data_IF_280353000480
#
_entry.id   IF_280353000480
#
_cell.length_a   1.000
_cell.length_b   1.000
_cell.length_c   1.000
_cell.angle_alpha   90.00
_cell.angle_beta   90.00
_cell.angle_gamma   90.00
#
_symmetry.space_group_name_H-M   'P 1'
#
loop_
_entity.id
_entity.type
_entity.pdbx_description
1 polymer ?
#
# COMPACT_ATOMS: atom_id res chain seq x y z
N UNK A 1 9.97 -9.23 -32.63
CA UNK A 1 10.02 -8.55 -30.89
C UNK A 1 10.98 -7.68 -30.85
N UNK A 2 10.83 -6.12 -30.15
CA UNK A 2 11.74 -5.37 -28.90
C UNK A 2 13.05 -5.72 -29.12
N UNK A 3 14.11 -4.52 -29.31
CA UNK A 3 15.55 -4.04 -28.65
C UNK A 3 16.30 -4.22 -28.71
N UNK A 4 17.31 -3.28 -28.83
CA UNK A 4 18.21 -3.27 -27.84
C UNK A 4 19.66 -3.16 -28.19
N UNK A 5 19.79 -2.01 -28.46
CA UNK A 5 21.59 -1.19 -28.15
C UNK A 5 22.62 -1.80 -28.85
N UNK A 6 23.63 -0.94 -29.21
CA UNK A 6 25.10 -1.24 -28.97
C UNK A 6 25.68 0.38 -29.48
N UNK A 7 27.05 0.97 -29.42
CA UNK A 7 27.75 1.43 -28.11
C UNK A 7 28.86 2.62 -29.17
N UNK A 8 29.75 3.32 -28.20
CA UNK A 8 30.63 4.55 -28.76
C UNK A 8 31.01 5.48 -29.02
N UNK A 9 31.35 6.62 -29.08
CA UNK A 9 31.77 7.39 -28.09
C UNK A 9 33.61 7.27 -28.89
N UNK A 10 34.17 8.98 -29.16
CA UNK A 10 35.20 9.18 -27.75
C UNK A 10 35.64 10.74 -28.74
N UNK A 11 35.86 11.72 -27.77
CA UNK A 11 35.61 12.01 -26.40
C UNK A 11 36.81 13.02 -25.87
N UNK A 12 37.77 14.01 -26.47
CA UNK A 12 38.51 14.66 -26.11
C UNK A 12 38.53 16.64 -25.49
N UNK A 13 39.00 16.82 -24.37
CA UNK A 13 38.96 18.11 -23.84
C UNK A 13 40.60 18.60 -23.87
N UNK A 14 40.62 20.47 -24.24
CA UNK A 14 42.08 21.28 -24.06
C UNK A 14 40.84 22.66 -24.82
N UNK A 15 41.61 23.55 -24.31
CA UNK A 15 42.27 24.10 -23.21
C UNK A 15 42.21 26.02 -23.13
N UNK A 16 42.54 26.06 -21.92
CA UNK A 16 42.38 27.66 -21.59
C UNK A 16 43.72 28.84 -21.69
N UNK A 17 43.33 29.84 -22.26
CA UNK A 17 44.00 31.12 -22.69
C UNK A 17 43.13 32.34 -22.82
N UNK A 18 43.32 32.83 -22.25
CA UNK A 18 43.20 34.89 -22.41
C UNK A 18 43.95 35.27 -23.21
N UNK A 19 43.44 36.16 -24.12
CA UNK A 19 44.39 37.24 -24.96
C UNK A 19 43.19 38.00 -25.43
N UNK A 20 43.30 38.90 -25.29
CA UNK A 20 42.50 40.51 -26.03
C UNK A 20 43.36 40.33 -27.69
N UNK A 21 42.80 40.44 -28.15
CA UNK A 21 42.83 40.88 -30.07
C UNK A 21 41.57 41.61 -30.20
N UNK A 22 41.72 42.77 -31.01
CA UNK A 22 40.53 43.51 -31.44
C UNK A 22 39.79 42.76 -32.44
N UNK A 23 38.59 43.16 -31.71
CA UNK A 23 37.32 42.96 -33.33
C UNK A 23 37.24 43.78 -33.84
N UNK A 24 37.83 43.87 -35.37
CA UNK A 24 36.98 44.14 -36.41
C UNK A 24 35.28 44.50 -36.93
N UNK A 25 34.88 45.71 -37.04
CA UNK A 25 33.33 46.11 -37.08
C UNK A 25 32.92 44.81 -37.89
N UNK A 26 32.16 44.14 -37.71
CA UNK A 26 31.14 43.62 -38.72
C UNK A 26 30.60 44.25 -39.52
N UNK A 27 30.23 43.83 -40.31
CA UNK A 27 29.50 44.85 -42.08
C UNK A 27 28.38 44.05 -41.80
N UNK A 28 27.13 44.77 -41.45
CA UNK A 28 26.43 44.32 -41.66
C UNK A 28 25.51 44.89 -43.02
N UNK A 29 24.92 43.56 -44.09
CA UNK A 29 24.53 43.96 -45.40
C UNK A 29 23.26 43.09 -45.68
N UNK A 30 22.29 43.89 -45.66
CA UNK A 30 20.97 43.57 -45.78
C UNK A 30 20.35 42.83 -47.49
N UNK A 31 19.88 41.89 -47.45
CA UNK A 31 19.36 40.97 -48.74
C UNK A 31 18.18 41.11 -48.68
N UNK A 32 17.99 40.51 -50.21
CA UNK A 32 16.38 40.61 -50.55
C UNK A 32 16.33 39.40 -50.25
N UNK A 33 14.61 39.29 -49.23
CA UNK A 33 14.68 37.63 -48.98
C UNK A 33 13.88 37.00 -49.50
N UNK A 34 13.55 37.37 -51.15
CA UNK A 34 13.53 36.17 -52.30
C UNK A 34 14.73 35.59 -53.09
N UNK A 35 15.15 36.89 -53.85
CA UNK A 35 16.66 36.40 -53.74
C UNK A 35 18.10 36.53 -53.56
N UNK A 36 17.98 37.15 -52.08
CA UNK A 36 19.28 36.48 -51.70
C UNK A 36 20.39 37.84 -52.26
N UNK A 37 19.89 38.39 -52.78
CA UNK A 37 21.18 39.35 -53.60
C UNK A 37 21.26 40.38 -52.06
N UNK A 38 22.76 41.56 -52.25
CA UNK A 38 22.61 42.07 -51.16
C UNK A 38 21.90 43.42 -51.40
N UNK A 39 21.35 44.02 -50.54
CA UNK A 39 20.41 45.05 -50.85
C UNK A 39 21.66 46.55 -50.76
N UNK A 40 21.52 47.42 -51.36
CA UNK A 40 21.68 49.02 -50.77
C UNK A 40 20.28 49.64 -50.31
N UNK A 41 20.07 50.03 -48.98
CA UNK A 41 19.02 50.71 -49.08
C UNK A 41 19.36 52.35 -49.81
N UNK A 42 17.90 52.72 -50.24
CA UNK A 42 17.96 54.40 -50.64
C UNK A 42 18.16 55.05 -49.26
N UNK A 43 18.76 56.65 -49.84
CA UNK A 43 19.45 57.71 -49.24
C UNK A 43 18.14 58.08 -48.19
N UNK A 44 16.77 58.04 -48.45
CA UNK A 44 15.65 58.26 -47.68
C UNK A 44 15.78 57.52 -46.96
N UNK A 45 16.00 56.32 -46.61
CA UNK A 45 16.07 55.62 -45.62
C UNK A 45 17.50 56.01 -44.39
N UNK A 46 18.21 56.62 -44.60
CA UNK A 46 18.46 57.60 -43.39
C UNK A 46 17.98 58.44 -42.89
N UNK A 47 17.01 58.85 -43.37
CA UNK A 47 16.15 60.33 -42.53
C UNK A 47 14.78 59.46 -42.94
N UNK A 48 14.09 58.65 -42.35
CA UNK A 48 12.75 58.99 -42.51
C UNK A 48 12.42 59.45 -40.95
N UNK A 49 11.79 60.56 -41.60
CA UNK A 49 10.77 60.96 -40.34
C UNK A 49 9.94 60.28 -39.60
N UNK A 50 9.45 60.62 -38.37
CA UNK A 50 7.95 59.76 -37.45
C UNK A 50 6.72 59.90 -38.78
N UNK A 51 6.18 60.70 -39.45
CA UNK A 51 5.26 61.09 -40.32
C UNK A 51 5.50 60.22 -41.42
N UNK A 52 7.00 59.87 -42.24
CA UNK A 52 7.04 59.68 -43.48
C UNK A 52 6.55 57.55 -42.98
N UNK A 53 7.54 57.26 -42.17
CA UNK A 53 7.23 55.65 -41.41
C UNK A 53 6.00 55.17 -41.29
N UNK A 54 5.29 56.34 -40.48
CA UNK A 54 3.45 55.55 -40.12
C UNK A 54 3.18 55.95 -41.54
N UNK A 55 2.84 56.91 -42.68
CA UNK A 55 2.41 56.94 -43.81
C UNK A 55 3.00 55.41 -45.10
N UNK A 56 3.93 55.10 -44.59
CA UNK A 56 4.59 53.74 -45.23
C UNK A 56 3.71 52.66 -44.65
N UNK A 57 2.88 52.79 -42.94
CA UNK A 57 2.69 51.45 -42.03
C UNK A 57 1.26 51.47 -42.23
N UNK A 58 0.86 52.91 -42.84
CA UNK A 58 -0.98 53.01 -42.71
C UNK A 58 -1.61 52.57 -44.69
N UNK A 59 -0.47 53.03 -45.32
CA UNK A 59 -0.51 52.53 -46.97
C UNK A 59 -0.65 51.23 -46.95
N UNK A 60 -0.20 50.33 -46.43
CA UNK A 60 -0.39 48.93 -46.13
C UNK A 60 -1.73 48.49 -45.59
N UNK A 61 -2.68 49.08 -45.17
CA UNK A 61 -4.00 49.16 -44.06
C UNK A 61 -4.88 48.63 -44.65
N UNK A 62 -5.20 48.73 -45.92
CA UNK A 62 -5.85 48.78 -46.54
C UNK A 62 -6.59 47.51 -46.83
N UNK A 63 -8.01 46.75 -46.16
CA UNK A 63 -8.63 45.36 -45.89
C UNK A 63 -8.18 44.38 -47.16
N UNK A 64 -8.04 43.04 -46.11
CA UNK A 64 -7.46 42.03 -46.45
C UNK A 64 -8.39 40.59 -45.87
N UNK A 65 -9.76 40.83 -45.52
CA UNK A 65 -10.25 39.99 -45.43
C UNK A 65 -10.70 39.18 -46.33
N UNK A 66 -10.70 38.26 -46.69
CA UNK A 66 -10.72 37.03 -48.34
C UNK A 66 -9.82 37.31 -49.36
N UNK A 67 -8.79 36.77 -49.10
CA UNK A 67 -8.29 36.47 -50.93
C UNK A 67 -7.36 34.86 -50.07
N UNK A 68 -7.78 33.82 -51.44
CA UNK A 68 -7.11 32.60 -51.02
C UNK A 68 -5.52 32.35 -51.40
N UNK A 69 -5.04 32.04 -51.01
CA UNK A 69 -3.21 31.93 -51.35
C UNK A 69 -3.08 31.58 -52.35
N UNK A 70 -2.01 32.54 -52.79
CA UNK A 70 -1.18 32.83 -54.18
C UNK A 70 -0.23 31.52 -54.52
N UNK A 71 -0.16 30.75 -54.53
CA UNK A 71 0.68 29.27 -54.91
C UNK A 71 1.88 29.73 -55.95
N UNK A 72 2.81 30.59 -55.75
CA UNK A 72 4.35 31.27 -56.53
C UNK A 72 5.15 30.04 -56.37
N UNK A 73 5.12 29.15 -57.58
CA UNK A 73 6.01 27.99 -57.26
C UNK A 73 7.34 28.79 -57.58
N UNK A 74 8.67 28.27 -56.17
CA UNK A 74 10.06 28.68 -56.60
C UNK A 74 10.43 28.43 -57.82
N UNK A 75 11.09 29.04 -58.98
CA UNK A 75 12.20 28.86 -59.46
C UNK A 75 13.60 28.56 -59.28
N UNK A 76 14.05 27.52 -58.66
CA UNK A 76 15.09 26.86 -58.31
C UNK A 76 15.73 27.11 -59.49
N UNK A 77 16.72 28.15 -60.01
CA UNK A 77 17.59 27.96 -60.47
C UNK A 77 19.05 28.46 -59.68
N UNK A 78 20.38 27.60 -60.50
CA UNK A 78 21.62 27.75 -59.76
C UNK A 78 22.19 27.10 -58.87
N UNK A 79 22.91 26.17 -58.95
CA UNK A 79 23.92 25.61 -58.17
C UNK A 79 24.95 26.68 -58.13
N UNK A 80 25.16 27.14 -56.79
CA UNK A 80 26.52 27.59 -55.98
C UNK A 80 26.25 28.16 -54.65
N UNK A 81 27.18 27.83 -53.95
CA UNK A 81 27.67 27.73 -52.03
C UNK A 81 27.75 28.87 -51.87
N UNK A 82 27.08 30.39 -51.79
CA UNK A 82 27.43 31.41 -51.11
C UNK A 82 27.39 31.48 -49.94
N UNK A 83 28.50 32.42 -49.18
CA UNK A 83 28.59 32.29 -47.55
C UNK A 83 27.37 32.59 -46.49
N UNK A 84 27.38 32.17 -45.73
CA UNK A 84 26.27 32.12 -44.66
C UNK A 84 26.54 33.50 -44.23
N UNK A 85 26.35 34.47 -44.94
CA UNK A 85 25.16 35.87 -43.69
C UNK A 85 23.93 35.59 -43.34
N UNK A 86 23.77 34.93 -42.32
CA UNK A 86 22.13 35.09 -42.14
C UNK A 86 22.18 36.59 -40.92
N UNK A 87 21.17 37.10 -41.83
CA UNK A 87 20.36 37.77 -40.73
C UNK A 87 19.10 36.84 -40.17
N UNK A 88 18.84 36.45 -38.96
CA UNK A 88 17.89 36.14 -38.54
C UNK A 88 16.42 36.66 -38.84
N UNK A 89 15.63 35.93 -39.46
CA UNK A 89 14.33 36.75 -39.45
C UNK A 89 13.89 36.95 -37.95
N UNK A 90 12.95 38.28 -37.53
CA UNK A 90 13.09 38.63 -36.37
C UNK A 90 14.18 38.91 -35.26
N UNK A 91 15.05 39.37 -36.36
CA UNK A 91 16.15 40.02 -35.39
C UNK A 91 16.02 41.33 -34.47
N UNK A 92 15.02 42.33 -34.43
CA UNK A 92 14.42 42.48 -33.32
C UNK A 92 13.76 42.58 -31.85
N UNK A 93 13.21 41.03 -32.12
CA UNK A 93 12.64 39.97 -31.48
C UNK A 93 13.46 39.21 -30.37
N UNK A 94 14.71 39.26 -31.28
CA UNK A 94 15.84 38.85 -30.00
C UNK A 94 16.85 40.12 -28.98
N UNK A 95 16.09 41.30 -29.31
CA UNK A 95 16.85 42.68 -28.61
C UNK A 95 15.46 43.39 -27.94
N UNK A 96 14.43 42.47 -27.63
CA UNK A 96 13.19 43.16 -27.28
C UNK A 96 13.13 42.63 -26.64
N UNK A 97 12.36 42.89 -24.67
CA UNK A 97 11.61 41.88 -23.88
C UNK A 97 10.27 41.47 -24.37
N UNK A 98 9.69 40.00 -24.03
CA UNK A 98 8.82 40.00 -25.07
C UNK A 98 7.05 39.91 -24.52
N UNK A 99 7.17 41.24 -23.78
CA UNK A 99 5.88 41.93 -23.76
C UNK A 99 6.06 43.09 -25.00
N UNK A 100 6.51 43.68 -25.42
CA UNK A 100 6.58 45.05 -26.26
C UNK A 100 6.00 44.78 -27.49
N UNK A 101 4.93 45.43 -27.84
CA UNK A 101 4.23 45.45 -29.40
C UNK A 101 5.28 46.16 -30.43
N UNK A 102 5.47 45.17 -31.50
CA UNK A 102 6.18 46.11 -32.23
C UNK A 102 5.96 47.11 -33.22
N UNK A 103 4.63 47.38 -32.89
CA UNK A 103 4.42 48.82 -33.44
C UNK A 103 4.71 50.23 -32.40
N UNK A 104 3.86 49.67 -31.15
CA UNK A 104 4.70 50.44 -30.27
C UNK A 104 5.89 51.11 -30.07
N UNK A 105 6.90 49.77 -29.90
CA UNK A 105 8.39 49.97 -29.71
C UNK A 105 9.15 51.33 -31.60
N UNK A 106 8.15 50.93 -32.64
CA UNK A 106 8.56 51.89 -33.60
C UNK A 106 7.85 53.51 -33.05
N UNK A 107 6.90 53.35 -32.52
CA UNK A 107 6.24 54.52 -32.22
C UNK A 107 7.04 55.50 -31.11
N UNK A 108 7.84 54.51 -30.59
CA UNK A 108 9.37 55.36 -29.05
C UNK A 108 10.43 55.54 -29.87
N UNK A 109 10.35 55.33 -30.82
CA UNK A 109 12.14 55.04 -31.58
C UNK A 109 11.93 56.16 -32.84
N UNK A 110 10.84 56.80 -32.86
CA UNK A 110 10.71 57.83 -33.72
C UNK A 110 11.25 59.09 -33.67
N UNK A 111 12.57 59.14 -32.96
CA UNK A 111 13.14 60.57 -32.88
C UNK A 111 14.49 60.75 -33.44
N UNK A 112 15.07 61.74 -33.45
CA UNK A 112 16.52 62.06 -34.19
C UNK A 112 18.04 61.53 -33.35
N UNK A 113 17.64 60.45 -33.64
CA UNK A 113 19.49 59.98 -33.13
C UNK A 113 20.15 59.35 -33.94
N UNK A 114 21.58 59.96 -34.26
CA UNK A 114 22.43 59.99 -35.19
C UNK A 114 23.05 58.17 -34.79
N UNK A 115 22.96 57.68 -34.07
CA UNK A 115 23.20 56.73 -34.03
C UNK A 115 23.24 54.91 -34.98
N UNK A 116 24.20 54.60 -35.73
CA UNK A 116 24.17 53.70 -36.88
C UNK A 116 23.44 52.67 -35.74
N UNK A 117 23.32 52.47 -35.17
CA UNK A 117 22.55 50.80 -34.56
C UNK A 117 21.31 51.09 -33.87
N UNK A 118 20.68 52.58 -33.89
CA UNK A 118 19.47 52.56 -33.82
C UNK A 118 18.67 52.87 -35.05
N UNK A 119 19.80 53.10 -36.53
CA UNK A 119 18.90 53.07 -37.64
C UNK A 119 19.06 51.77 -37.79
N UNK A 120 19.58 50.65 -37.61
CA UNK A 120 19.72 49.66 -37.81
C UNK A 120 18.23 48.90 -36.96
N UNK A 121 17.92 48.73 -35.73
CA UNK A 121 16.81 48.73 -35.60
C UNK A 121 15.69 49.11 -35.76
N UNK A 122 15.69 50.48 -35.97
CA UNK A 122 14.50 50.91 -36.44
C UNK A 122 14.01 50.56 -38.23
N UNK A 123 14.89 49.90 -39.38
CA UNK A 123 15.11 49.58 -40.71
C UNK A 123 14.74 47.86 -40.25
N UNK A 124 15.49 47.15 -39.16
CA UNK A 124 14.63 45.75 -39.06
C UNK A 124 13.40 45.97 -38.13
N UNK A 125 13.00 46.56 -38.06
CA UNK A 125 11.44 46.87 -37.66
C UNK A 125 10.11 46.81 -38.01
N UNK A 126 11.13 48.28 -38.85
CA UNK A 126 10.03 48.26 -40.85
C UNK A 126 9.81 47.37 -40.96
N UNK A 127 11.01 46.09 -41.57
CA UNK A 127 10.88 44.90 -42.66
C UNK A 127 9.94 44.18 -41.81
N UNK A 128 9.97 43.68 -40.22
CA UNK A 128 9.12 42.78 -39.48
C UNK A 128 8.01 42.99 -39.50
N UNK A 129 7.33 44.70 -39.53
CA UNK A 129 5.90 44.83 -39.91
C UNK A 129 5.41 44.78 -41.26
N UNK A 130 5.98 45.23 -42.20
CA UNK A 130 5.88 44.95 -43.45
C UNK A 130 5.76 43.13 -44.06
N UNK A 131 6.65 42.68 -43.19
CA UNK A 131 6.73 41.40 -43.18
C UNK A 131 5.17 40.73 -42.79
N UNK A 132 4.91 41.25 -41.78
CA UNK A 132 3.73 40.48 -40.84
C UNK A 132 2.34 41.36 -41.49
N UNK A 133 2.29 41.80 -42.65
CA UNK A 133 1.44 42.68 -43.39
C UNK A 133 1.27 42.00 -44.89
N UNK A 134 1.87 41.13 -45.29
CA UNK A 134 1.66 40.85 -46.56
C UNK A 134 2.08 39.57 -46.70
N UNK A 135 2.15 38.59 -47.85
CA UNK A 135 2.05 37.40 -47.92
C UNK A 135 3.83 37.20 -48.29
N UNK A 136 4.81 37.51 -48.09
CA UNK A 136 5.89 38.20 -48.74
C UNK A 136 6.62 38.46 -47.92
N UNK A 137 8.13 38.19 -47.26
CA UNK A 137 9.14 38.45 -46.46
C UNK A 137 9.73 40.20 -46.96
N UNK A 138 10.08 40.74 -46.13
CA UNK A 138 10.71 41.90 -46.66
C UNK A 138 11.86 42.19 -45.92
N UNK A 139 13.12 42.81 -46.77
CA UNK A 139 12.85 43.83 -47.75
C UNK A 139 13.10 43.00 -49.09
N UNK A 140 12.34 43.04 -50.01
CA UNK A 140 12.43 42.74 -51.81
C UNK A 140 13.82 43.54 -52.66
N UNK A 141 14.05 42.91 -53.44
CA UNK A 141 14.59 43.91 -54.26
C UNK A 141 13.60 44.39 -55.59
N UNK A 142 14.27 45.74 -55.95
CA UNK A 142 13.56 45.97 -57.11
C UNK A 142 12.80 44.92 -58.39
N UNK A 143 14.22 44.31 -58.98
CA UNK A 143 13.39 43.04 -60.01
C UNK A 143 12.02 42.02 -59.35
N UNK A 144 12.08 41.85 -57.93
CA UNK A 144 11.01 41.15 -57.14
C UNK A 144 9.74 41.62 -56.68
N UNK A 145 9.86 42.72 -56.62
CA UNK A 145 9.09 44.00 -56.39
C UNK A 145 8.12 43.81 -57.20
N UNK A 146 8.69 44.37 -58.67
CA UNK A 146 7.98 44.22 -59.94
C UNK A 146 7.39 42.77 -60.33
N UNK A 147 7.99 42.01 -60.16
CA UNK A 147 7.27 40.69 -60.44
C UNK A 147 6.35 40.47 -59.67
N UNK A 148 6.18 40.81 -58.61
CA UNK A 148 5.02 40.71 -57.37
C UNK A 148 4.19 41.58 -57.72
N UNK A 149 3.92 42.62 -58.06
CA UNK A 149 3.09 43.87 -58.36
C UNK A 149 2.13 43.18 -60.18
N UNK A 150 3.38 42.99 -60.74
CA UNK A 150 2.15 41.79 -62.09
C UNK A 150 1.67 40.90 -61.78
N UNK A 151 2.21 40.28 -60.94
CA UNK A 151 1.20 39.34 -60.69
C UNK A 151 -0.46 39.82 -59.88
N UNK A 152 -0.13 40.63 -59.03
CA UNK A 152 -1.44 41.09 -58.34
C UNK A 152 -2.28 41.97 -59.28
N UNK A 153 -1.20 42.77 -60.50
CA UNK A 153 -2.32 43.18 -61.52
C UNK A 153 -3.06 42.24 -61.97
N UNK A 154 -2.49 41.30 -62.75
CA UNK A 154 -3.23 39.88 -63.46
C UNK A 154 -3.84 39.13 -62.69
N UNK A 155 -4.01 39.21 -61.55
CA UNK A 155 -5.05 38.77 -60.34
C UNK A 155 -6.04 39.89 -60.42
N UNK A 156 -6.18 41.26 -60.48
CA UNK A 156 -6.80 42.29 -60.25
C UNK A 156 -7.69 42.03 -61.74
N UNK A 157 -6.92 41.95 -62.55
CA UNK A 157 -7.78 42.09 -63.88
C UNK A 157 -8.91 41.21 -64.21
N UNK A 158 -8.07 39.80 -63.14
CA UNK A 158 -9.31 38.61 -63.38
C UNK A 158 -10.60 38.54 -62.86
N UNK A 159 -9.96 39.26 -61.74
CA UNK A 159 -11.40 39.28 -60.71
C UNK A 159 -12.06 40.21 -61.31
N UNK A 160 -11.76 41.68 -62.39
CA UNK A 160 -13.03 41.97 -62.84
C UNK A 160 -13.49 41.57 -64.23
N UNK A 161 -13.11 40.98 -64.40
CA UNK A 161 -13.50 39.70 -65.55
C UNK A 161 -14.78 39.17 -65.15
N UNK A 162 -14.89 38.47 -63.66
CA UNK A 162 -15.40 37.68 -62.89
C UNK A 162 -16.61 38.78 -62.55
N UNK A 163 -16.33 39.65 -62.17
CA UNK A 163 -17.29 40.79 -61.65
C UNK A 163 -18.12 41.35 -62.70
N UNK A 164 -17.46 41.84 -64.12
CA UNK A 164 -18.17 41.76 -65.28
C UNK A 164 -18.79 40.79 -66.04
N UNK A 165 -18.87 39.39 -65.76
CA UNK A 165 -19.41 38.22 -65.82
C UNK A 165 -20.85 38.17 -65.12
N UNK A 166 -20.71 38.13 -63.97
CA UNK A 166 -21.45 38.33 -62.88
C UNK A 166 -22.67 39.43 -63.11
N UNK A 167 -22.12 40.36 -63.74
CA UNK A 167 -23.05 41.74 -63.61
C UNK A 167 -24.06 41.70 -65.04
N UNK A 168 -23.32 40.67 -65.81
CA UNK A 168 -23.52 40.50 -67.36
C UNK A 168 -24.87 39.56 -67.01
N UNK A 169 -24.86 38.16 -65.94
CA UNK A 169 -25.51 37.41 -65.56
C UNK A 169 -26.78 38.39 -65.23
N UNK A 170 -26.57 39.41 -63.94
CA UNK A 170 -27.90 39.66 -63.80
C UNK A 170 -28.21 40.63 -64.81
N UNK A 171 -28.04 41.40 -65.27
CA UNK A 171 -28.38 42.32 -66.43
C UNK A 171 -29.08 41.41 -67.10
N UNK A 172 -28.83 39.89 -67.45
CA UNK A 172 -29.92 39.06 -68.13
C UNK A 172 -30.68 37.98 -67.44
N UNK A 173 -30.48 38.09 -66.23
CA UNK A 173 -31.77 37.59 -65.47
C UNK A 173 -32.67 38.84 -65.17
N UNK A 174 -32.47 39.69 -65.10
CA UNK A 174 -33.18 40.99 -64.90
C UNK A 174 -34.05 41.15 -66.29
N UNK A 175 -33.73 40.75 -67.35
CA UNK A 175 -34.19 40.76 -68.83
C UNK A 175 -35.04 39.52 -69.05
N UNK A 176 -34.52 38.84 -68.02
CA UNK A 176 -35.94 37.49 -68.01
C UNK A 176 -37.20 37.81 -67.32
N UNK A 177 -36.93 38.47 -65.98
CA UNK A 177 -37.76 39.28 -65.27
C UNK A 177 -38.78 39.85 -66.02
N UNK A 178 -38.51 41.00 -66.37
CA UNK A 178 -39.10 42.13 -67.79
C UNK A 178 -39.75 41.17 -68.38
N UNK A 179 -39.44 40.39 -68.83
CA UNK A 179 -40.09 39.68 -70.38
C UNK A 179 -40.50 38.61 -70.06
N UNK A 180 -40.78 38.49 -68.36
CA UNK A 180 -41.76 37.63 -68.05
C UNK A 180 -42.99 38.37 -67.00
N UNK A 181 -42.28 39.81 -66.25
CA UNK A 181 -43.34 40.67 -66.27
C UNK A 181 -44.82 41.22 -67.61
N UNK A 182 -43.63 41.25 -68.54
CA UNK A 182 -44.64 41.62 -70.10
C UNK A 182 -45.89 40.40 -70.42
N UNK A 183 -44.96 39.30 -70.08
CA UNK A 183 -45.92 37.67 -70.55
C UNK A 183 -47.05 37.70 -69.46
N UNK A 184 -46.52 38.30 -68.23
CA UNK A 184 -47.51 38.25 -66.69
C UNK A 184 -48.70 38.74 -67.27
N UNK A 185 -48.63 40.40 -67.52
CA UNK A 185 -49.69 41.22 -67.60
C UNK A 185 -50.84 40.97 -68.89
N UNK A 186 -49.91 39.85 -69.21
CA UNK A 186 -51.37 39.23 -70.33
C UNK A 186 -52.28 37.77 -70.44
N UNK A 187 -52.03 36.93 -69.32
CA UNK A 187 -52.66 36.16 -69.67
C UNK A 187 -52.33 35.31 -67.89
N UNK A 188 -52.22 35.23 -66.43
CA UNK A 188 -52.61 34.75 -65.67
C UNK A 188 -52.42 35.31 -64.23
N UNK A 189 -53.43 36.00 -64.06
CA UNK A 189 -54.04 36.99 -62.20
C UNK A 189 -54.51 35.94 -61.66
N UNK A 190 -55.38 35.19 -62.09
CA UNK A 190 -56.25 34.15 -60.93
C UNK A 190 -55.38 32.86 -60.48
N UNK A 191 -54.52 32.64 -61.21
CA UNK A 191 -54.00 31.23 -60.59
C UNK A 191 -52.99 31.76 -59.43
N UNK A 192 -52.17 33.05 -59.29
CA UNK A 192 -51.04 33.28 -58.63
C UNK A 192 -52.01 33.88 -57.32
N UNK A 193 -53.24 34.40 -57.75
CA UNK A 193 -53.59 35.47 -56.12
C UNK A 193 -54.29 33.96 -55.57
N UNK A 194 -54.89 32.48 -56.07
CA UNK A 194 -55.28 31.54 -55.37
C UNK A 194 -54.10 30.98 -54.42
N UNK A 195 -53.02 30.94 -54.67
CA UNK A 195 -51.25 30.21 -54.33
C UNK A 195 -51.10 31.03 -53.26
N UNK A 196 -51.15 32.66 -53.52
CA UNK A 196 -50.66 33.35 -52.27
C UNK A 196 -51.98 33.54 -51.19
N UNK A 197 -53.31 33.17 -51.74
CA UNK A 197 -54.38 33.47 -50.43
C UNK A 197 -53.88 32.02 -49.66
N UNK A 198 -53.36 31.01 -50.58
CA UNK A 198 -53.25 29.51 -49.35
C UNK A 198 -52.00 29.44 -48.88
N UNK A 199 -51.26 30.51 -49.36
CA UNK A 199 -50.04 30.31 -48.61
C UNK A 199 -50.01 30.95 -47.77
N UNK A 200 -50.81 32.39 -47.69
CA UNK A 200 -50.70 33.29 -46.22
C UNK A 200 -51.96 32.37 -45.28
N UNK A 201 -52.95 31.34 -45.59
CA UNK A 201 -54.00 30.48 -44.97
C UNK A 201 -52.60 29.54 -44.45
N UNK A 202 -52.01 28.59 -44.87
CA UNK A 202 -50.64 28.04 -44.25
C UNK A 202 -49.82 28.44 -43.68
N UNK A 203 -49.26 30.09 -43.74
CA UNK A 203 -48.09 30.55 -42.72
C UNK A 203 -48.98 31.27 -41.26
N UNK A 204 -50.29 31.35 -41.82
CA UNK A 204 -50.84 31.83 -40.30
C UNK A 204 -51.33 30.43 -39.57
N UNK A 205 -51.79 29.68 -40.27
CA UNK A 205 -51.54 28.10 -39.29
C UNK A 205 -50.17 27.39 -38.96
N UNK A 206 -49.31 27.59 -39.19
CA UNK A 206 -47.84 27.15 -39.08
C UNK A 206 -47.20 28.44 -37.76
N UNK A 207 -47.96 29.71 -37.82
CA UNK A 207 -47.21 30.81 -36.73
C UNK A 207 -48.13 30.28 -35.67
N UNK A 208 -48.99 30.09 -35.77
CA UNK A 208 -49.86 29.28 -34.68
C UNK A 208 -49.66 27.89 -34.19
N UNK A 209 -49.33 27.39 -34.46
CA UNK A 209 -48.92 25.64 -34.09
C UNK A 209 -47.26 26.45 -33.61
N UNK A 210 -46.53 26.95 -34.06
CA UNK A 210 -45.11 27.34 -33.40
C UNK A 210 -44.80 28.60 -32.59
N UNK A 211 -46.38 28.80 -32.07
CA UNK A 211 -46.66 30.19 -30.48
C UNK A 211 -47.33 28.91 -29.93
N UNK A 212 -48.07 28.13 -30.20
CA UNK A 212 -48.21 26.18 -29.22
C UNK A 212 -46.96 25.79 -28.69
N UNK A 213 -46.25 25.17 -29.73
CA UNK A 213 -44.87 24.57 -29.19
C UNK A 213 -43.95 25.21 -28.60
N UNK A 214 -43.80 26.76 -28.91
CA UNK A 214 -43.07 27.85 -27.90
C UNK A 214 -43.66 27.37 -26.40
N UNK A 215 -44.78 27.64 -26.24
CA UNK A 215 -46.33 27.49 -25.21
C UNK A 215 -45.82 26.20 -24.36
N UNK A 216 -45.26 25.02 -25.20
CA UNK A 216 -44.95 23.97 -24.57
C UNK A 216 -43.45 23.62 -24.18
N UNK A 217 -43.07 24.24 -25.01
CA UNK A 217 -41.18 24.15 -24.45
C UNK A 217 -41.02 24.67 -23.25
N UNK A 218 -41.33 25.86 -23.04
CA UNK A 218 -41.37 27.06 -21.77
C UNK A 218 -42.10 26.43 -20.54
N UNK A 219 -43.08 25.12 -21.04
CA UNK A 219 -43.71 24.57 -19.44
C UNK A 219 -42.25 23.42 -19.38
N UNK A 220 -42.48 23.12 -20.29
CA UNK A 220 -41.32 21.78 -20.26
C UNK A 220 -40.01 21.92 -19.69
N UNK A 221 -39.32 22.96 -19.74
CA UNK A 221 -38.30 23.54 -19.46
C UNK A 221 -38.09 24.22 -17.90
N UNK A 222 -39.80 24.70 -17.42
CA UNK A 222 -40.29 24.66 -15.96
C UNK A 222 -39.92 23.37 -15.58
N UNK A 223 -40.33 22.56 -15.73
CA UNK A 223 -40.57 21.61 -15.13
C UNK A 223 -39.22 20.71 -15.17
N UNK A 224 -38.58 20.19 -16.18
CA UNK A 224 -37.20 20.11 -15.93
C UNK A 224 -36.71 20.60 -15.20
N UNK A 225 -36.29 22.38 -14.79
CA UNK A 225 -35.75 23.12 -13.55
C UNK A 225 -36.28 22.49 -12.28
N UNK A 226 -37.55 22.20 -11.61
CA UNK A 226 -38.06 21.88 -10.88
C UNK A 226 -37.98 20.10 -11.04
N UNK A 227 -37.54 19.38 -11.84
CA UNK A 227 -37.44 17.83 -11.09
C UNK A 227 -35.60 17.90 -11.25
N UNK A 228 -35.12 18.79 -11.48
CA UNK A 228 -33.25 18.82 -11.69
C UNK A 228 -33.20 19.07 -10.06
N UNK A 229 -34.12 20.08 -9.44
CA UNK A 229 -33.82 20.96 -7.86
C UNK A 229 -34.31 19.80 -6.96
N UNK A 230 -35.49 18.96 -7.83
CA UNK A 230 -35.60 17.92 -6.23
C UNK A 230 -34.78 17.06 -6.52
N UNK A 231 -34.26 16.54 -7.72
CA UNK A 231 -33.22 15.22 -7.93
C UNK A 231 -31.82 15.60 -7.02
N UNK A 232 -31.55 17.25 -6.86
CA UNK A 232 -30.38 17.17 -6.18
C UNK A 232 -30.34 17.43 -4.84
N UNK A 233 -31.56 17.79 -4.40
CA UNK A 233 -32.08 17.22 -2.97
C UNK A 233 -32.39 16.01 -2.60
N UNK A 234 -32.96 14.91 -3.25
CA UNK A 234 -32.77 13.56 -3.16
C UNK A 234 -31.35 13.12 -3.17
N UNK A 235 -30.13 13.28 -4.19
CA UNK A 235 -29.12 13.09 -3.76
C UNK A 235 -28.39 13.18 -2.75
N UNK A 236 -28.44 14.73 -2.17
CA UNK A 236 -27.87 15.46 -0.92
C UNK A 236 -29.02 14.31 0.51
N UNK A 237 -29.70 13.98 0.60
CA UNK A 237 -30.83 12.95 1.22
C UNK A 237 -29.72 11.81 1.25
N UNK A 238 -29.76 11.10 0.06
CA UNK A 238 -29.15 9.63 0.01
C UNK A 238 -27.48 9.65 0.48
N UNK A 239 -26.82 11.00 -0.02
CA UNK A 239 -25.23 10.82 0.59
C UNK A 239 -25.04 10.96 2.08
N UNK A 240 -26.03 11.50 2.28
CA UNK A 240 -25.81 12.23 4.33
C UNK A 240 -26.67 10.28 4.38
N UNK A 241 -27.61 9.98 4.08
CA UNK A 241 -27.99 8.21 4.61
C UNK A 241 -26.78 7.74 4.18
N UNK A 242 -25.86 7.31 2.80
CA UNK A 242 -25.02 6.47 3.25
C UNK A 242 -23.63 7.14 3.66
N UNK A 243 -23.40 8.00 3.93
CA UNK A 243 -22.33 8.27 4.88
C UNK A 243 -22.67 7.64 6.19
N UNK A 244 -23.64 7.75 6.70
CA UNK A 244 -24.30 7.46 8.68
C UNK A 244 -24.63 5.99 7.93
N UNK A 245 -24.80 4.92 6.94
CA UNK A 245 -24.54 3.72 7.08
C UNK A 245 -23.42 3.04 7.29
N UNK A 246 -22.33 4.11 6.41
CA UNK A 246 -21.02 3.72 6.56
C UNK A 246 -20.49 3.45 7.92
N UNK A 247 -20.59 4.87 8.25
CA UNK A 247 -19.74 5.10 9.80
C UNK A 247 -20.69 3.93 10.86
N UNK A 248 -21.94 3.48 10.91
CA UNK A 248 -22.59 2.02 11.15
C UNK A 248 -21.42 1.00 11.36
N UNK A 249 -21.76 0.40 9.99
CA UNK A 249 -20.90 -0.28 9.46
C UNK A 249 -19.21 -0.04 9.79
N UNK A 250 -18.62 0.58 10.07
CA UNK A 250 -17.49 0.50 10.47
C UNK A 250 -17.47 0.14 12.02
N UNK A 251 -18.17 1.02 12.81
CA UNK A 251 -18.36 0.32 14.50
C UNK A 251 -18.81 -1.11 14.55
N UNK A 252 -19.62 -1.71 13.82
CA UNK A 252 -20.21 -2.69 13.60
C UNK A 252 -18.63 -4.31 13.53
N UNK A 253 -17.85 -3.28 12.34
CA UNK A 253 -16.94 -4.47 12.15
C UNK A 253 -15.55 -4.34 13.35
N UNK A 254 -15.16 -2.70 13.75
CA UNK A 254 -14.85 -2.77 15.14
C UNK A 254 -15.67 -3.52 15.95
N UNK A 255 -16.35 -3.73 16.58
CA UNK A 255 -16.79 -4.48 17.22
C UNK A 255 -16.53 -5.66 17.08
N UNK A 256 -16.79 -6.66 15.99
CA UNK A 256 -16.72 -7.74 15.43
C UNK A 256 -15.30 -8.03 15.94
N UNK A 257 -13.96 -7.59 15.38
CA UNK A 257 -13.03 -7.46 15.44
C UNK A 257 -12.41 -7.78 16.97
N UNK A 258 -13.01 -6.43 17.86
CA UNK A 258 -12.55 -6.29 19.35
C UNK A 258 -13.60 -8.49 19.76
N UNK A 259 -14.47 -8.83 19.39
CA UNK A 259 -14.97 -9.59 19.68
C UNK A 259 -14.46 -11.02 19.45
N UNK A 260 -13.63 -10.94 18.42
CA UNK A 260 -12.74 -11.91 17.61
C UNK A 260 -11.33 -12.08 18.69
N UNK A 261 -10.97 -10.77 18.69
CA UNK A 261 -9.77 -10.85 19.76
C UNK A 261 -10.07 -11.25 20.68
N UNK A 262 -11.19 -11.03 21.72
CA UNK A 262 -11.52 -11.14 23.08
C UNK A 262 -11.51 -13.25 22.89
N UNK A 263 -11.97 -13.16 22.04
CA UNK A 263 -12.25 -14.82 21.72
C UNK A 263 -10.92 -15.71 21.25
N UNK A 264 -10.10 -15.52 20.64
CA UNK A 264 -8.78 -15.94 20.52
C UNK A 264 -8.25 -15.60 21.85
N UNK A 265 -8.40 -14.67 22.57
CA UNK A 265 -7.39 -14.79 24.42
C UNK A 265 -8.00 -15.20 25.00
N UNK A 266 -9.25 -15.77 24.80
CA UNK A 266 -10.24 -16.57 25.83
C UNK A 266 -9.68 -17.99 25.37
N UNK A 267 -9.72 -18.73 24.58
CA UNK A 267 -9.19 -19.45 23.65
C UNK A 267 -7.82 -20.19 24.29
N UNK A 268 -7.13 -18.97 23.97
CA UNK A 268 -5.45 -19.37 24.72
C UNK A 268 -5.05 -19.44 25.86
N UNK A 269 -6.04 -18.12 26.86
CA UNK A 269 -6.05 -18.92 28.52
C UNK A 269 -6.53 -20.10 28.33
N UNK A 270 -7.62 -20.58 28.07
CA UNK A 270 -8.54 -22.04 28.00
C UNK A 270 -7.56 -22.82 27.92
N UNK A 271 -6.49 -23.20 26.61
CA UNK A 271 -5.62 -23.87 26.33
C UNK A 271 -4.44 -24.26 27.29
N UNK A 272 -3.67 -22.76 27.95
CA UNK A 272 -2.89 -22.65 28.57
C UNK A 272 -3.25 -23.54 30.11
N UNK A 273 -4.46 -22.76 30.74
CA UNK A 273 -5.21 -23.68 31.66
C UNK A 273 -5.24 -24.99 31.79
N UNK A 274 -5.67 -25.78 30.92
CA UNK A 274 -5.36 -26.65 30.08
C UNK A 274 -4.06 -27.66 30.46
N UNK A 275 -3.24 -26.77 29.67
CA UNK A 275 -1.91 -27.53 30.29
C UNK A 275 -1.09 -27.45 31.31
N UNK A 276 -2.00 -26.58 32.44
CA UNK A 276 -1.09 -26.34 33.52
C UNK A 276 -1.86 -27.29 34.30
N UNK A 277 -3.03 -27.33 34.14
CA UNK A 277 -3.95 -28.97 34.56
C UNK A 277 -3.54 -30.46 34.21
N UNK A 278 -3.02 -30.35 33.43
CA UNK A 278 -2.07 -31.71 32.79
C UNK A 278 -0.90 -31.78 34.07
N UNK A 279 0.04 -30.94 33.90
CA UNK A 279 1.27 -30.71 34.55
C UNK A 279 1.19 -30.66 35.92
N UNK A 280 1.30 -32.03 36.43
CA UNK A 280 1.81 -32.66 37.55
C UNK A 280 3.33 -32.31 38.03
N UNK A 281 2.95 -31.22 39.20
CA UNK A 281 4.22 -30.74 39.46
C UNK A 281 5.40 -31.77 40.37
N UNK A 282 4.44 -33.00 40.72
CA UNK A 282 5.44 -33.71 41.92
C UNK A 282 5.87 -34.85 40.91
N UNK A 283 5.35 -35.10 40.05
CA UNK A 283 5.74 -36.18 38.49
C UNK A 283 7.03 -36.00 37.96
N UNK A 284 6.88 -33.95 37.44
CA UNK A 284 7.85 -33.74 37.06
C UNK A 284 9.34 -33.52 37.86
N UNK A 285 8.93 -33.55 39.09
CA UNK A 285 9.91 -32.81 40.18
C UNK A 285 10.74 -34.36 40.73
N UNK A 286 9.81 -35.64 40.90
CA UNK A 286 10.23 -36.98 41.29
C UNK A 286 9.77 -37.78 40.16
N UNK A 287 10.08 -37.55 38.73
CA UNK A 287 10.12 -38.89 37.60
C UNK A 287 10.31 -40.15 38.30
N UNK A 288 9.40 -41.23 38.54
CA UNK A 288 9.60 -42.20 39.23
C UNK A 288 9.31 -43.36 37.94
N UNK A 289 10.28 -44.10 37.64
CA UNK A 289 10.38 -45.44 36.54
C UNK A 289 11.00 -46.20 37.29
N UNK A 290 11.53 -47.49 36.44
CA UNK A 290 11.52 -48.82 36.59
C UNK A 290 12.82 -48.77 35.30
N UNK A 291 13.96 -49.21 35.35
CA UNK A 291 14.95 -50.15 34.47
C UNK A 291 15.17 -51.87 34.83
N UNK A 292 14.40 -52.82 34.06
CA UNK A 292 14.16 -53.62 34.48
C UNK A 292 13.62 -54.30 35.30
N UNK A 293 14.38 -54.94 36.53
CA UNK A 293 13.79 -55.51 38.12
C UNK A 293 13.85 -54.31 39.03
N UNK A 294 14.93 -53.52 38.96
CA UNK A 294 14.63 -51.99 39.44
C UNK A 294 14.07 -50.97 39.72
N UNK A 295 13.20 -50.27 40.60
CA UNK A 295 12.84 -48.81 40.62
C UNK A 295 13.52 -47.68 40.38
N UNK A 296 13.41 -46.65 39.93
CA UNK A 296 14.11 -45.89 39.31
C UNK A 296 13.79 -44.15 40.01
N UNK A 297 14.70 -43.66 40.80
CA UNK A 297 13.72 -41.88 41.00
C UNK A 297 14.40 -41.55 41.14
N UNK A 298 14.35 -39.72 40.11
CA UNK A 298 15.33 -38.87 39.54
C UNK A 298 16.66 -39.81 38.93
N UNK A 299 16.27 -40.27 38.09
CA UNK A 299 17.69 -41.53 37.62
C UNK A 299 17.93 -42.25 38.39
N UNK A 300 18.07 -42.30 39.82
CA UNK A 300 18.37 -43.05 40.88
C UNK A 300 17.83 -44.33 41.00
N UNK A 301 18.85 -45.64 40.74
CA UNK A 301 18.61 -46.71 41.00
C UNK A 301 18.13 -47.31 42.68
N UNK A 302 16.82 -47.80 42.94
CA UNK A 302 16.54 -47.86 44.21
C UNK A 302 15.97 -49.98 44.37
N UNK A 303 17.60 -50.33 44.44
CA UNK A 303 17.67 -51.56 44.19
C UNK A 303 19.08 -52.27 44.53
N UNK A 304 18.88 -53.73 44.54
CA UNK A 304 20.26 -54.11 44.32
C UNK A 304 19.95 -56.00 43.47
N UNK A 305 21.00 -56.06 42.90
CA UNK A 305 21.00 -57.48 42.38
C UNK A 305 21.98 -58.05 41.98
N UNK A 306 21.65 -59.42 42.35
CA UNK A 306 23.29 -60.36 42.46
C UNK A 306 24.04 -59.75 40.87
N UNK A 307 23.11 -59.96 39.85
CA UNK A 307 23.73 -59.39 38.66
C UNK A 307 24.34 -58.15 38.01
N UNK A 308 23.81 -57.36 39.14
CA UNK A 308 24.08 -55.59 39.05
C UNK A 308 23.50 -55.00 40.21
N UNK A 309 25.29 -55.02 40.78
CA UNK A 309 25.01 -54.37 42.05
C UNK A 309 25.19 -52.47 42.29
N UNK A 310 23.95 -52.04 42.39
CA UNK A 310 24.14 -50.89 42.58
C UNK A 310 25.01 -50.50 43.64
N UNK A 311 25.27 -48.88 43.97
CA UNK A 311 26.33 -48.74 44.85
C UNK A 311 25.20 -48.39 46.40
N UNK A 312 25.95 -48.19 47.29
CA UNK A 312 25.18 -47.77 48.48
C UNK A 312 24.74 -46.98 48.25
N UNK A 313 25.64 -45.78 48.41
CA UNK A 313 25.32 -44.22 47.72
C UNK A 313 24.50 -43.87 47.25
N UNK A 314 24.14 -44.44 45.77
CA UNK A 314 23.06 -43.96 45.37
C UNK A 314 21.88 -44.77 45.40
N UNK A 315 22.03 -45.60 46.55
CA UNK A 315 20.44 -46.40 46.59
C UNK A 315 20.49 -45.08 47.68
N UNK A 316 21.16 -44.31 49.02
CA UNK A 316 21.04 -44.00 50.01
C UNK A 316 21.08 -42.23 49.34
N UNK A 317 21.03 -42.04 48.20
CA UNK A 317 20.13 -40.51 47.68
C UNK A 317 18.83 -40.81 47.39
N UNK A 318 18.71 -41.96 46.78
CA UNK A 318 17.22 -42.37 46.26
C UNK A 318 16.23 -42.51 47.53
N UNK A 319 16.77 -43.51 48.39
CA UNK A 319 15.54 -42.99 49.67
C UNK A 319 15.92 -41.32 49.92
N UNK A 320 16.95 -40.81 50.00
CA UNK A 320 16.59 -39.01 50.19
C UNK A 320 15.57 -38.58 48.73
N UNK A 321 15.59 -39.28 47.95
CA UNK A 321 14.46 -38.53 46.99
C UNK A 321 13.04 -38.73 47.63
N UNK A 322 13.21 -40.53 47.75
CA UNK A 322 11.77 -41.01 48.99
C UNK A 322 10.91 -40.23 49.71
N UNK A 323 12.34 -40.25 50.73
CA UNK A 323 12.16 -39.25 52.23
C UNK A 323 11.51 -37.99 51.27
N UNK A 324 12.34 -36.96 50.91
CA UNK A 324 11.59 -35.60 50.34
C UNK A 324 10.40 -35.84 49.36
N UNK A 325 10.06 -36.96 48.67
CA UNK A 325 8.78 -37.40 48.08
C UNK A 325 7.27 -37.30 48.77
N UNK A 326 7.85 -38.41 49.83
CA UNK A 326 6.65 -38.62 51.01
C UNK A 326 6.67 -37.21 51.91
N UNK A 327 7.65 -36.58 52.03
CA UNK A 327 7.06 -35.10 52.87
C UNK A 327 6.84 -34.09 52.04
N UNK A 328 6.71 -33.96 50.76
CA UNK A 328 5.95 -33.39 49.68
C UNK A 328 4.34 -34.13 49.63
N UNK A 329 4.45 -35.15 49.68
CA UNK A 329 3.09 -36.24 49.33
C UNK A 329 2.42 -35.58 51.00
N UNK A 330 2.51 -35.93 52.03
CA UNK A 330 2.25 -35.28 53.49
C UNK A 330 1.78 -33.58 53.59
N UNK A 331 2.84 -32.78 53.17
CA UNK A 331 2.06 -31.39 52.77
C UNK A 331 1.42 -31.45 51.69
N UNK A 332 0.79 -32.00 50.66
CA UNK A 332 -0.13 -31.50 49.63
C UNK A 332 -1.37 -32.05 50.29
N UNK A 333 -1.25 -33.25 51.26
CA UNK A 333 -2.20 -34.31 51.58
C UNK A 333 -2.93 -33.41 52.83
N UNK A 334 -1.86 -31.80 53.27
CA UNK A 334 -2.66 -31.44 54.88
C UNK A 334 -2.05 -32.08 55.80
N UNK A 335 -1.50 -33.32 55.63
CA UNK A 335 -1.28 -34.25 56.64
C UNK A 335 0.18 -34.45 57.41
N UNK A 336 -0.30 -34.64 58.98
CA UNK A 336 1.32 -34.51 59.61
C UNK A 336 1.15 -36.06 59.71
N UNK A 337 2.24 -37.05 59.26
CA UNK A 337 2.21 -38.50 59.91
C UNK A 337 2.46 -38.78 61.55
N UNK A 338 0.96 -39.53 61.98
CA UNK A 338 0.81 -40.44 62.94
C UNK A 338 2.04 -40.96 62.98
N UNK A 339 2.54 -40.84 64.90
CA UNK A 339 3.97 -41.36 65.46
C UNK A 339 4.93 -41.15 64.84
N UNK A 340 5.56 -40.53 63.07
CA UNK A 340 6.54 -40.49 62.62
C UNK A 340 7.09 -39.34 62.26
N UNK A 341 7.92 -38.41 62.19
CA UNK A 341 8.50 -37.70 60.95
C UNK A 341 9.46 -37.88 60.31
N UNK A 342 9.07 -37.52 58.71
CA UNK A 342 10.44 -37.54 57.88
C UNK A 342 11.23 -36.83 57.57
N UNK A 343 12.28 -36.92 58.10
CA UNK A 343 13.41 -35.29 57.95
C UNK A 343 14.23 -35.78 56.50
N UNK A 344 14.23 -35.00 55.22
CA UNK A 344 14.65 -35.69 54.00
C UNK A 344 16.02 -34.38 54.49
N UNK A 345 17.45 -35.17 53.88
CA UNK A 345 19.10 -34.74 54.43
C UNK A 345 19.31 -35.50 53.13
N UNK A 346 18.62 -35.54 51.92
CA UNK A 346 19.56 -35.78 50.96
C UNK A 346 20.30 -37.20 51.40
N UNK A 347 21.68 -37.59 50.98
CA UNK A 347 21.33 -39.30 51.08
C UNK A 347 21.58 -39.36 52.53
N UNK A 348 21.65 -38.53 53.55
CA UNK A 348 21.76 -39.19 54.92
C UNK A 348 20.38 -38.47 55.45
N UNK A 349 19.02 -39.15 54.98
CA UNK A 349 17.31 -38.94 55.37
C UNK A 349 17.48 -39.46 56.66
N UNK A 350 16.63 -39.14 57.03
CA UNK A 350 16.09 -39.70 58.53
C UNK A 350 14.50 -40.02 58.98
N UNK A 351 14.54 -40.83 59.48
CA UNK A 351 13.07 -40.95 60.20
C UNK A 351 12.55 -40.88 61.66
N UNK A 352 12.35 -40.22 62.48
CA UNK A 352 12.37 -39.92 63.64
C UNK A 352 10.53 -40.14 64.08
N UNK A 353 10.96 -41.16 65.30
CA UNK A 353 9.41 -41.19 65.61
C UNK A 353 9.62 -40.43 67.01
N UNK A 354 8.07 -40.46 66.71
CA UNK A 354 7.50 -38.94 68.07
C UNK A 354 7.29 -39.70 69.29
N UNK A 355 7.11 -40.78 69.78
CA UNK A 355 6.50 -41.23 70.68
C UNK A 355 7.92 -41.48 71.58
N UNK A 356 9.51 -41.76 71.37
CA UNK A 356 10.15 -42.00 71.94
C UNK A 356 11.25 -40.96 71.56
N UNK A 357 10.96 -40.29 70.51
CA UNK A 357 12.08 -39.14 70.14
C UNK A 357 13.35 -39.77 69.49
N UNK A 358 13.51 -40.83 68.78
CA UNK A 358 14.79 -41.47 68.61
C UNK A 358 14.58 -41.17 66.64
N UNK A 359 15.80 -40.90 66.37
CA UNK A 359 16.01 -40.97 65.17
C UNK A 359 16.93 -42.62 64.64
N UNK A 360 15.82 -42.76 63.72
CA UNK A 360 16.22 -43.96 62.26
C UNK A 360 17.01 -43.48 60.92
N UNK A 361 18.08 -43.82 61.11
CA UNK A 361 18.59 -43.39 59.63
C UNK A 361 18.03 -44.50 58.13
N UNK A 362 17.79 -43.44 57.32
CA UNK A 362 17.12 -44.12 56.31
C UNK A 362 18.06 -44.12 55.28
N UNK A 363 19.46 -44.46 55.72
CA UNK A 363 20.68 -45.06 54.74
C UNK A 363 21.56 -45.63 55.43
N UNK A 364 22.53 -46.56 54.73
CA UNK A 364 22.86 -47.81 54.68
C UNK A 364 24.65 -47.41 54.68
N UNK A 365 24.98 -47.70 55.80
CA UNK A 365 27.03 -47.16 55.80
C UNK A 365 27.59 -48.29 55.63
N UNK A 366 28.58 -48.82 54.86
CA UNK A 366 29.20 -49.61 54.53
C UNK A 366 30.56 -50.10 55.52
N UNK A 367 30.84 -48.87 56.33
CA UNK A 367 32.26 -49.06 57.30
C UNK A 367 31.77 -49.64 58.79
N UNK A 368 32.91 -50.16 59.22
CA UNK A 368 32.89 -51.04 60.67
C UNK A 368 31.90 -51.48 61.59
N UNK A 369 30.62 -51.14 61.25
CA UNK A 369 29.29 -51.47 62.33
C UNK A 369 28.31 -52.11 61.45
N UNK A 370 28.72 -52.84 60.76
CA UNK A 370 27.52 -53.59 59.76
C UNK A 370 26.31 -54.03 60.45
N UNK A 371 26.55 -54.38 61.20
CA UNK A 371 25.19 -55.82 62.55
C UNK A 371 24.77 -54.55 63.04
N UNK A 372 25.00 -53.70 64.37
CA UNK A 372 24.32 -52.67 64.50
C UNK A 372 23.66 -51.45 64.28
N UNK A 373 24.49 -51.42 62.74
CA UNK A 373 23.53 -50.52 61.79
C UNK A 373 22.34 -50.77 61.08
N UNK A 374 22.41 -51.80 60.62
CA UNK A 374 21.35 -52.84 59.61
C UNK A 374 20.05 -52.72 60.35
N UNK A 375 19.74 -53.23 61.61
CA UNK A 375 18.50 -53.24 61.96
C UNK A 375 18.09 -51.69 62.42
N UNK A 376 19.06 -50.87 62.76
CA UNK A 376 18.06 -49.45 62.36
C UNK A 376 17.76 -48.76 61.16
N UNK A 377 18.27 -48.95 59.89
CA UNK A 377 18.08 -49.36 59.27
C UNK A 377 16.59 -49.83 58.22
N UNK A 378 16.77 -51.38 58.77
CA UNK A 378 15.31 -51.61 58.63
C UNK A 378 14.46 -51.20 59.41
N UNK A 379 14.86 -50.50 60.68
CA UNK A 379 13.22 -50.05 61.59
C UNK A 379 12.69 -48.90 60.58
N UNK A 380 14.02 -48.06 60.55
CA UNK A 380 13.84 -46.74 59.39
C UNK A 380 12.77 -47.24 58.24
N UNK A 381 13.34 -48.15 57.46
CA UNK A 381 12.45 -48.43 56.14
C UNK A 381 10.52 -49.28 56.88
N UNK A 382 10.65 -49.73 57.80
CA UNK A 382 9.20 -49.96 58.14
C UNK A 382 8.74 -48.96 58.95
N UNK A 383 9.27 -47.96 59.33
CA UNK A 383 8.38 -46.71 59.57
C UNK A 383 7.65 -45.87 58.62
N UNK A 384 8.74 -45.58 57.57
CA UNK A 384 8.91 -44.88 56.15
C UNK A 384 7.60 -45.96 55.81
N UNK A 385 7.42 -47.08 55.66
CA UNK A 385 6.55 -47.68 54.97
C UNK A 385 5.14 -47.74 55.54
N UNK A 386 5.07 -47.18 56.91
CA UNK A 386 3.98 -46.94 57.71
C UNK A 386 3.14 -45.51 57.47
N UNK A 387 4.31 -44.71 57.27
CA UNK A 387 3.92 -43.39 56.53
C UNK A 387 3.27 -43.73 54.98
N UNK A 388 4.08 -44.25 54.27
CA UNK A 388 3.10 -44.46 53.04
C UNK A 388 1.89 -45.09 53.49
N UNK A 389 1.63 -45.46 53.84
CA UNK A 389 0.62 -46.79 54.51
C UNK A 389 -0.75 -45.65 55.01
N UNK A 390 -0.32 -44.86 56.06
CA UNK A 390 -1.17 -44.13 56.36
C UNK A 390 -1.66 -42.80 54.77
N UNK A 391 -1.03 -42.46 54.04
CA UNK A 391 -0.88 -41.51 53.10
C UNK A 391 -1.87 -42.67 52.14
N UNK A 392 -1.18 -43.85 51.78
CA UNK A 392 -2.26 -44.83 50.94
C UNK A 392 -3.83 -44.63 51.69
N UNK A 393 -4.23 -45.07 52.58
CA UNK A 393 -5.53 -44.81 53.22
C UNK A 393 -6.45 -43.61 53.10
N UNK A 394 -5.50 -42.34 53.54
CA UNK A 394 -5.97 -41.01 52.90
C UNK A 394 -7.07 -40.92 51.79
N UNK A 395 -6.07 -41.36 51.03
CA UNK A 395 -6.25 -41.69 49.47
C UNK A 395 -7.40 -42.77 49.01
N UNK A 396 -7.07 -44.12 49.84
CA UNK A 396 -8.75 -44.46 49.31
C UNK A 396 -9.72 -44.43 49.78
N UNK A 397 -9.84 -43.43 50.68
CA UNK A 397 -10.60 -43.03 51.27
C UNK A 397 -11.60 -41.90 50.86
N UNK A 398 -10.33 -41.03 50.20
CA UNK A 398 -11.13 -39.55 49.30
C UNK A 398 -11.00 -39.92 47.67
N UNK A 399 -10.54 -40.86 47.33
CA UNK A 399 -10.71 -40.92 45.87
C UNK A 399 -11.01 -42.16 45.55
N UNK A 400 -11.53 -43.18 46.17
CA UNK A 400 -11.98 -44.24 45.69
C UNK A 400 -11.56 -45.72 44.47
N UNK A 401 -9.86 -45.43 44.46
CA UNK A 401 -8.97 -45.61 43.86
C UNK A 401 -8.27 -46.52 44.46
N UNK A 402 -8.49 -47.97 44.31
CA UNK A 402 -7.31 -48.37 45.48
C UNK A 402 -5.89 -49.00 45.06
N UNK A 403 -5.23 -48.54 45.32
CA UNK A 403 -3.21 -48.95 44.97
C UNK A 403 -3.01 -50.18 44.42
N UNK A 404 -2.29 -50.58 43.75
CA UNK A 404 -1.79 -51.71 43.28
C UNK A 404 -1.90 -53.18 44.35
N UNK A 405 -0.77 -52.94 45.01
CA UNK A 405 0.02 -52.84 46.36
C UNK A 405 -0.44 -52.90 47.45
N UNK A 406 -0.81 -53.77 48.27
CA UNK A 406 -1.20 -53.59 49.96
C UNK A 406 -0.22 -53.45 50.61
N UNK A 407 -0.04 -52.64 51.44
CA UNK A 407 0.84 -52.61 52.61
C UNK A 407 0.87 -53.45 53.80
N UNK A 408 1.25 -54.22 54.05
CA UNK A 408 0.76 -55.14 55.03
C UNK A 408 1.85 -54.36 56.47
N UNK A 409 1.13 -54.94 57.61
CA UNK A 409 2.12 -54.44 59.29
C UNK A 409 3.55 -55.32 59.12
N UNK A 410 4.56 -54.67 59.56
CA UNK A 410 5.73 -54.96 59.93
C UNK A 410 7.05 -55.33 58.69
N UNK A 411 6.67 -53.93 58.06
CA UNK A 411 7.29 -53.84 56.33
C UNK A 411 6.87 -54.73 54.98
N UNK A 412 5.89 -54.51 55.06
CA UNK A 412 5.79 -56.39 53.99
C UNK A 412 4.79 -55.52 52.90
N UNK A 413 5.01 -55.69 51.86
CA UNK A 413 4.24 -55.04 50.62
C UNK A 413 3.30 -56.69 49.64
N UNK A 414 2.33 -56.99 49.88
CA UNK A 414 1.68 -57.81 48.86
C UNK A 414 1.21 -57.38 47.63
N UNK A 415 1.40 -57.92 46.27
CA UNK A 415 1.67 -58.50 45.26
C UNK A 415 -0.18 -58.70 44.78
N UNK A 416 -0.98 -58.22 43.98
CA UNK A 416 -2.47 -58.43 43.37
C UNK A 416 -2.62 -59.72 43.25
N UNK A 417 -1.24 -61.00 43.02
CA UNK A 417 -1.00 -62.68 42.91
C UNK A 417 -0.76 -62.96 44.22
N UNK A 418 -1.23 -62.21 45.01
CA UNK A 418 -1.24 -62.62 46.73
C UNK A 418 0.18 -62.81 46.97
N UNK A 419 1.35 -63.07 46.21
CA UNK A 419 2.60 -62.97 46.71
C UNK A 419 2.98 -62.41 48.11
N UNK A 420 4.07 -62.20 49.12
CA UNK A 420 4.28 -61.33 49.78
C UNK A 420 6.08 -60.98 50.33
N UNK A 421 6.43 -59.86 49.56
CA UNK A 421 7.81 -58.98 49.48
C UNK A 421 8.17 -58.40 50.86
N UNK A 422 9.21 -58.13 51.92
CA UNK A 422 9.74 -57.22 52.47
C UNK A 422 10.51 -56.79 52.65
N UNK A 423 10.18 -55.31 52.57
CA UNK A 423 11.17 -53.98 52.76
C UNK A 423 12.71 -53.76 54.09
N UNK A 424 12.48 -55.36 54.58
CA UNK A 424 13.81 -55.60 55.41
C UNK A 424 14.94 -55.84 54.43
N UNK A 425 16.26 -55.56 54.58
CA UNK A 425 17.35 -56.05 54.54
C UNK A 425 17.95 -57.15 54.75
N UNK A 426 18.12 -57.21 56.42
CA UNK A 426 18.61 -58.38 57.10
C UNK A 426 17.48 -59.54 56.97
N UNK A 427 18.31 -60.59 56.34
CA UNK A 427 17.85 -61.69 56.33
C UNK A 427 16.20 -62.21 55.07
N UNK A 428 17.20 -61.46 54.02
CA UNK A 428 16.18 -61.19 53.01
C UNK A 428 17.13 -61.60 51.43
N UNK A 429 16.61 -61.61 50.58
CA UNK A 429 17.47 -61.27 49.44
C UNK A 429 17.66 -60.30 48.65
N UNK A 430 18.41 -60.01 47.92
CA UNK A 430 18.96 -58.82 47.04
C UNK A 430 17.80 -58.57 46.23
N UNK A 431 17.23 -59.81 45.52
CA UNK A 431 15.61 -59.68 44.71
C UNK A 431 14.73 -59.51 45.37
N UNK A 432 14.37 -60.11 46.35
CA UNK A 432 13.05 -60.04 47.10
C UNK A 432 12.78 -58.57 47.82
N UNK A 433 14.49 -57.89 48.22
CA UNK A 433 14.12 -56.59 48.23
C UNK A 433 14.00 -55.35 47.33
N UNK A 434 14.83 -55.49 46.43
CA UNK A 434 14.46 -54.97 45.48
C UNK A 434 13.00 -55.05 44.60
N UNK A 435 12.53 -56.32 44.73
CA UNK A 435 10.94 -56.60 44.54
C UNK A 435 10.11 -55.62 45.55
N UNK A 436 9.99 -55.36 46.47
CA UNK A 436 9.41 -55.18 47.28
C UNK A 436 9.87 -52.93 47.25
N UNK A 437 11.01 -52.65 47.02
CA UNK A 437 11.32 -51.44 46.50
C UNK A 437 11.03 -50.66 45.31
N UNK A 438 10.52 -51.91 44.35
CA UNK A 438 9.65 -51.90 43.04
C UNK A 438 8.32 -51.50 43.41
N UNK A 439 8.10 -51.94 43.88
CA UNK A 439 6.03 -52.03 44.68
C UNK A 439 5.94 -51.07 45.32
N UNK A 440 7.01 -50.32 46.16
CA UNK A 440 6.62 -49.53 47.19
C UNK A 440 6.51 -47.92 46.02
N UNK A 441 7.69 -48.01 45.26
CA UNK A 441 8.33 -46.47 44.26
C UNK A 441 6.49 -46.56 43.57
N UNK A 442 6.07 -47.69 43.07
CA UNK A 442 5.10 -47.67 42.34
C UNK A 442 3.64 -47.36 42.80
N UNK A 443 3.39 -47.59 43.87
CA UNK A 443 2.43 -47.32 44.98
C UNK A 443 3.02 -45.39 45.37
N UNK A 444 3.61 -45.24 45.21
CA UNK A 444 4.17 -44.01 45.15
C UNK A 444 3.80 -42.88 43.84
N UNK A 445 3.79 -43.56 43.00
CA UNK A 445 3.71 -43.08 41.65
C UNK A 445 2.37 -43.09 41.17
N UNK A 446 1.28 -43.92 41.71
CA UNK A 446 0.47 -43.68 42.36
C UNK A 446 -1.04 -42.50 42.88
N UNK A 447 -0.18 -42.80 44.07
CA UNK A 447 -0.54 -41.51 44.86
C UNK A 447 -0.53 -40.00 44.25
N UNK A 448 0.83 -40.05 43.85
CA UNK A 448 1.06 -38.69 42.76
C UNK A 448 -0.14 -38.24 41.62
N UNK A 449 -0.10 -39.74 41.49
CA UNK A 449 -1.33 -39.40 40.21
C UNK A 449 -2.94 -39.47 41.05
N UNK A 450 -2.95 -40.44 41.58
CA UNK A 450 -4.59 -39.31 42.77
C UNK A 450 -4.58 -37.97 43.27
N UNK A 451 -3.36 -37.42 43.27
CA UNK A 451 -3.31 -36.06 44.13
C UNK A 451 -3.31 -35.27 43.21
N UNK A 452 -3.19 -35.56 41.54
CA UNK A 452 -3.42 -34.83 40.56
C UNK A 452 -5.02 -34.93 40.44
N UNK A 453 -5.59 -36.27 40.01
CA UNK A 453 -7.05 -36.18 39.87
C UNK A 453 -8.00 -35.32 41.07
N UNK A 454 -7.07 -35.55 41.94
CA UNK A 454 -8.03 -34.70 42.98
C UNK A 454 -8.22 -33.06 43.20
N UNK A 455 -7.20 -32.36 42.48
CA UNK A 455 -6.88 -30.93 41.90
C UNK A 455 -8.18 -30.55 40.80
N UNK A 456 -8.19 -31.52 39.83
CA UNK A 456 -8.89 -31.70 38.38
C UNK A 456 -10.56 -31.36 39.42
N UNK A 457 -11.42 -31.97 39.71
CA UNK A 457 -12.28 -32.26 40.35
C UNK A 457 -12.93 -31.01 40.61
N UNK A 458 -12.01 -30.45 41.84
CA UNK A 458 -12.79 -28.98 42.65
C UNK A 458 -11.98 -27.59 41.62
N UNK A 459 -11.79 -27.83 40.41
CA UNK A 459 -11.11 -26.71 39.75
C UNK A 459 -12.92 -26.27 39.00
N UNK A 460 -13.49 -27.78 38.40
CA UNK A 460 -14.48 -27.96 37.66
C UNK A 460 -15.82 -26.46 38.34
N UNK A 461 -15.96 -25.41 38.53
CA UNK A 461 -17.03 -24.65 38.82
C UNK A 461 -18.14 -24.42 37.73
N UNK A 462 -19.40 -24.79 37.86
CA UNK A 462 -19.88 -24.66 36.17
C UNK A 462 -19.72 -23.65 35.72
N UNK A 463 -19.41 -23.37 35.01
CA UNK A 463 -20.18 -21.95 34.29
C UNK A 463 -21.44 -22.10 33.94
N UNK A 464 -22.03 -21.66 34.61
CA UNK A 464 -23.76 -21.25 34.20
C UNK A 464 -23.54 -20.82 33.26
N UNK A 465 -24.11 -21.06 31.51
CA UNK A 465 -24.27 -20.41 30.43
C UNK A 465 -25.80 -19.57 30.80
N UNK A 466 -25.64 -18.80 31.24
CA UNK A 466 -26.83 -17.79 31.09
C UNK A 466 -26.73 -17.06 29.57
N UNK A 467 -27.40 -17.46 28.52
CA UNK A 467 -27.71 -17.48 27.43
C UNK A 467 -29.00 -16.78 27.33
N UNK A 468 -29.25 -15.58 27.94
CA UNK A 468 -30.58 -14.37 27.30
C UNK A 468 -29.55 -13.03 26.89
N UNK A 469 -29.43 -13.42 25.99
CA UNK A 469 -29.57 -11.76 24.49
C UNK A 469 -30.37 -12.42 23.47
#
# INVERSE_FOLDING_TARGET
MSQQTSTFTIGSHIGASNSNSLASPISYQLVCQRCFNPLQLDHDFEHLQKTELMTLIDATTTDSETSDSINLVPVRNSTAPRPRFIVPPNSALSLLNDDENPLETLHSYAGPTSSLDHRLKVNACLFDVLSGRTEVDHPLCQECADTLLLAKQQCLEFQEEELKCLQFYLSYLDSIAGTVEAKLKSKQSKKYGKNVNELEATLSALQSNLNELLLENDKLDKQIIQDTAELEKRTEELDRATTQYNDQKLALIEAEEEMQCLESRLSYARSHLHRLQRTNVLNIAFPIWYDGHIGVINGLHLGRLPNRPVGWEEINAAWGQCALLLQCIGKKLNYSFQSYLIVPMGSQSKVVQLSISKEFPLYYTTGGMRILSAGKFDTAMINFLDCLNQAQQIIEHTSSIQLPFRIKDKGKIQDPDGQIYSIRWNGNSEENWTKALKMMLINMKWIIAALSAKKNKKATVPISRNTNI
#
